data_IF_004624913509
#
_entry.id   IF_004624913509
#
_cell.length_a   1.000
_cell.length_b   1.000
_cell.length_c   1.000
_cell.angle_alpha   90.00
_cell.angle_beta   90.00
_cell.angle_gamma   90.00
#
_symmetry.space_group_name_H-M   'P 1'
#
loop_
_entity.id
_entity.type
_entity.pdbx_description
1 polymer ?
#
# COMPACT_ATOMS: atom_id res chain seq x y z
N UNK A 1 -2.26 -13.53 -11.08
CA UNK A 1 -1.16 -12.79 -12.07
C UNK A 1 -0.05 -11.59 -11.05
N UNK A 2 0.84 -11.29 -11.06
CA UNK A 2 1.16 -10.95 -10.44
C UNK A 2 1.19 -9.11 -10.94
N UNK A 3 1.07 -7.98 -10.05
CA UNK A 3 0.65 -6.91 -10.85
C UNK A 3 1.69 -5.85 -10.64
N UNK A 4 2.95 -6.49 -9.59
CA UNK A 4 3.97 -5.32 -9.98
C UNK A 4 4.11 -4.74 -8.43
N UNK A 5 5.15 -4.00 -8.32
CA UNK A 5 5.45 -3.64 -6.98
C UNK A 5 5.41 -1.83 -7.25
N UNK A 6 5.04 -1.45 -5.53
CA UNK A 6 4.94 0.05 -5.99
C UNK A 6 5.40 1.04 -4.38
N UNK A 7 4.78 1.89 -4.19
CA UNK A 7 5.13 2.30 -2.56
C UNK A 7 3.99 3.94 -2.40
N UNK A 8 3.76 4.17 -1.87
CA UNK A 8 2.55 5.10 -0.97
C UNK A 8 3.11 6.62 -1.25
N UNK A 9 2.09 7.34 -2.20
CA UNK A 9 2.24 8.92 -2.09
C UNK A 9 1.45 9.15 -1.57
N UNK A 10 1.83 9.34 -0.06
CA UNK A 10 1.61 10.10 0.82
C UNK A 10 1.89 11.53 0.88
N UNK A 11 0.66 12.55 1.75
CA UNK A 11 1.41 14.10 1.77
C UNK A 11 2.65 14.64 2.34
N UNK A 12 3.00 13.83 3.16
CA UNK A 12 4.35 13.83 3.65
C UNK A 12 5.42 13.43 2.38
N UNK A 13 5.49 12.61 1.44
CA UNK A 13 6.33 12.17 0.99
C UNK A 13 6.11 13.53 -0.19
N UNK A 14 4.49 13.47 -0.79
CA UNK A 14 4.52 14.87 -1.66
C UNK A 14 5.04 16.26 -1.03
N UNK A 15 4.69 15.97 -0.10
CA UNK A 15 5.59 17.94 0.50
C UNK A 15 7.01 17.83 0.58
N UNK A 16 7.34 16.74 0.87
CA UNK A 16 8.95 16.42 1.05
C UNK A 16 9.40 16.76 -0.44
N UNK A 17 9.38 15.68 -1.60
CA UNK A 17 9.40 15.95 -2.60
C UNK A 17 9.06 17.79 -3.32
N UNK A 18 8.31 17.76 -2.96
CA UNK A 18 7.83 19.62 -3.72
C UNK A 18 8.95 20.53 -3.18
N UNK A 19 9.55 20.05 -1.91
CA UNK A 19 10.82 21.03 -1.55
C UNK A 19 12.23 21.01 -2.00
N UNK A 20 12.41 19.83 -3.27
CA UNK A 20 13.58 19.44 -3.53
C UNK A 20 13.50 20.58 -4.58
N UNK A 21 14.80 21.09 -5.57
CA UNK A 21 15.12 21.54 -6.89
C UNK A 21 14.07 21.03 -8.57
N UNK A 22 14.25 20.81 -9.38
CA UNK A 22 13.50 20.36 -10.26
C UNK A 22 14.40 19.28 -10.79
N UNK A 23 15.81 19.22 -10.62
CA UNK A 23 16.63 18.32 -11.36
C UNK A 23 16.77 17.18 -10.09
N UNK A 24 17.09 17.30 -8.72
CA UNK A 24 16.65 16.35 -7.68
C UNK A 24 15.23 15.26 -7.49
N UNK A 25 13.96 16.67 -8.07
CA UNK A 25 12.47 15.65 -8.44
C UNK A 25 12.88 14.71 -9.53
N UNK A 26 13.12 15.23 -10.66
CA UNK A 26 13.45 14.42 -11.78
C UNK A 26 14.17 12.83 -11.39
N UNK A 27 15.20 13.32 -11.17
CA UNK A 27 15.76 12.09 -10.15
C UNK A 27 15.53 11.04 -9.18
N UNK A 28 14.50 11.65 -8.37
CA UNK A 28 14.12 10.77 -7.21
C UNK A 28 12.94 10.01 -8.37
N UNK A 29 11.88 10.29 -9.52
CA UNK A 29 11.07 9.94 -9.67
C UNK A 29 11.45 9.11 -10.56
N UNK A 30 13.00 8.78 -11.15
CA UNK A 30 13.53 7.93 -12.22
C UNK A 30 13.88 7.20 -10.82
N UNK A 31 14.22 7.46 -9.91
CA UNK A 31 14.81 6.38 -9.11
C UNK A 31 13.49 5.42 -8.63
N UNK A 32 12.13 5.95 -8.26
CA UNK A 32 11.02 5.48 -7.78
C UNK A 32 10.53 4.25 -9.43
N UNK A 33 10.40 5.09 -10.55
CA UNK A 33 9.68 4.72 -11.87
C UNK A 33 10.19 4.36 -13.38
N UNK A 34 11.24 5.21 -12.61
CA UNK A 34 12.75 4.83 -14.17
C UNK A 34 12.90 3.32 -14.57
N UNK A 35 13.42 3.70 -15.65
CA UNK A 35 14.03 1.92 -16.14
C UNK A 35 15.37 1.71 -15.21
N UNK A 36 15.85 2.69 -15.00
CA UNK A 36 16.98 2.19 -14.16
C UNK A 36 17.08 2.47 -12.77
N UNK A 37 15.78 2.66 -12.25
CA UNK A 37 15.41 2.89 -11.00
C UNK A 37 14.67 1.66 -10.30
N UNK A 38 13.46 1.79 -9.68
CA UNK A 38 12.61 0.57 -8.88
C UNK A 38 11.70 0.24 -9.76
N UNK A 39 11.61 0.62 -11.12
CA UNK A 39 10.73 0.22 -11.72
C UNK A 39 9.30 -0.32 -11.64
N UNK A 40 8.98 0.84 -10.55
CA UNK A 40 7.28 0.85 -9.97
C UNK A 40 6.40 1.13 -11.04
N UNK A 41 5.33 0.34 -10.89
CA UNK A 41 3.91 0.18 -11.43
C UNK A 41 3.24 0.42 -11.05
N UNK A 42 2.92 0.57 -9.58
CA UNK A 42 1.83 0.52 -8.58
C UNK A 42 1.68 1.73 -7.60
N UNK A 43 1.03 2.33 -7.25
CA UNK A 43 0.74 3.34 -5.91
C UNK A 43 -0.32 3.12 -4.89
N UNK A 44 0.33 3.92 -3.93
CA UNK A 44 -0.90 3.70 -2.95
C UNK A 44 -1.09 4.66 -2.66
N UNK A 45 -2.33 5.74 -2.44
CA UNK A 45 -3.06 7.01 -1.87
C UNK A 45 -3.86 6.77 -0.90
N UNK A 46 -4.14 7.91 0.03
CA UNK A 46 -4.87 7.72 1.27
C UNK A 46 -6.15 8.64 1.02
N UNK A 47 -6.84 8.48 0.91
CA UNK A 47 -8.73 9.24 0.70
C UNK A 47 -8.21 10.18 2.59
N UNK A 48 -8.13 11.18 2.31
CA UNK A 48 -8.43 12.47 3.47
C UNK A 48 -6.95 12.35 4.24
N UNK A 49 -7.05 12.79 5.07
CA UNK A 49 -5.83 12.48 6.09
C UNK A 49 -5.44 11.04 6.35
N UNK A 50 -3.78 10.93 6.35
CA UNK A 50 -3.22 9.89 7.46
C UNK A 50 -2.33 10.34 8.70
N UNK A 51 -1.68 9.21 8.81
CA UNK A 51 -0.58 9.66 10.03
C UNK A 51 0.94 10.69 9.24
N UNK A 52 1.10 10.31 8.32
CA UNK A 52 1.87 10.93 7.15
C UNK A 52 1.61 12.08 6.10
N UNK A 53 0.48 13.03 6.94
CA UNK A 53 0.28 14.54 6.38
C UNK A 53 0.76 15.44 7.43
N UNK A 54 0.52 16.31 6.80
CA UNK A 54 0.91 17.89 7.67
C UNK A 54 -0.27 18.36 8.86
N UNK A 55 -1.47 17.64 8.71
CA UNK A 55 -2.47 17.24 9.89
C UNK A 55 -3.91 16.97 9.22
N UNK A 56 -4.71 16.37 10.05
CA UNK A 56 -6.08 16.19 10.08
C UNK A 56 -6.57 17.13 8.54
N UNK A 57 -7.56 16.29 7.61
CA UNK A 57 -7.89 16.78 6.78
C UNK A 57 -9.06 15.97 6.00
N UNK A 58 -10.24 16.87 5.11
CA UNK A 58 -11.11 15.92 4.22
C UNK A 58 -11.42 16.49 3.25
N UNK A 59 -11.90 16.21 2.50
CA UNK A 59 -12.61 16.75 1.20
C UNK A 59 -14.01 17.88 1.19
N UNK A 60 -14.73 17.91 2.30
CA UNK A 60 -15.89 18.02 2.63
C UNK A 60 -15.48 18.91 3.70
N UNK A 61 -16.49 20.13 4.30
CA UNK A 61 -17.00 20.77 4.75
C UNK A 61 -17.64 20.26 6.12
N UNK A 62 -17.04 20.50 7.47
CA UNK A 62 -17.50 19.66 8.34
C UNK A 62 -19.64 19.95 8.46
N UNK A 63 -19.94 18.31 8.79
CA UNK A 63 -21.66 18.53 8.70
C UNK A 63 -21.87 18.41 7.24
N UNK A 64 -21.56 18.84 6.37
CA UNK A 64 -21.52 18.42 4.86
C UNK A 64 -22.43 16.72 4.94
N UNK A 65 -23.32 16.37 4.95
CA UNK A 65 -23.85 15.31 4.95
C UNK A 65 -23.99 14.90 3.20
N UNK A 66 -24.02 15.60 2.46
CA UNK A 66 -24.74 15.62 0.91
C UNK A 66 -23.71 15.76 0.09
N UNK A 67 -22.53 15.80 0.91
CA UNK A 67 -21.16 16.19 -0.45
C UNK A 67 -21.58 16.96 -1.56
N UNK A 68 -21.82 18.40 -0.67
CA UNK A 68 -21.77 19.24 -1.37
C UNK A 68 -20.94 20.34 -1.99
N UNK A 69 -19.99 20.43 -0.85
CA UNK A 69 -18.85 21.02 -0.52
C UNK A 69 -17.06 19.90 -0.96
N UNK A 70 -17.36 18.48 -1.34
CA UNK A 70 -16.56 17.98 -1.77
C UNK A 70 -15.49 18.21 -3.16
N UNK A 71 -14.32 18.55 -2.69
CA UNK A 71 -13.38 18.87 -3.29
C UNK A 71 -11.81 18.93 -2.97
N UNK A 72 -11.00 18.02 -3.83
CA UNK A 72 -9.65 17.35 -3.64
C UNK A 72 -8.79 18.61 -3.83
N UNK A 73 -8.80 19.98 -3.69
CA UNK A 73 -7.81 20.96 -3.99
C UNK A 73 -6.81 20.99 -3.44
N UNK A 74 -6.78 20.11 -2.24
CA UNK A 74 -5.79 20.06 -1.14
C UNK A 74 -4.92 19.17 -2.35
N UNK A 75 -4.78 18.43 -2.62
CA UNK A 75 -4.03 16.84 -3.32
C UNK A 75 -3.52 17.64 -4.76
N UNK A 76 -4.28 18.72 -5.22
CA UNK A 76 -3.53 19.16 -6.32
C UNK A 76 -2.53 20.00 -6.21
N UNK A 77 -2.47 20.31 -4.81
CA UNK A 77 -1.04 21.21 -4.29
C UNK A 77 -0.08 20.47 -4.47
N UNK A 78 0.24 19.29 -3.79
CA UNK A 78 1.94 18.51 -3.82
C UNK A 78 1.17 17.27 -4.48
N UNK A 79 0.08 16.08 -3.38
CA UNK A 79 -0.37 14.80 -3.94
C UNK A 79 0.01 14.21 -5.91
N UNK A 80 -0.98 15.31 -6.15
CA UNK A 80 -1.09 14.97 -7.42
C UNK A 80 0.17 15.72 -8.73
N UNK A 81 0.89 16.61 -8.62
CA UNK A 81 1.73 16.36 -9.40
C UNK A 81 2.97 15.68 -8.94
N UNK A 82 3.07 15.34 -7.97
CA UNK A 82 4.07 14.15 -7.69
C UNK A 82 3.41 13.24 -8.55
N UNK A 83 2.33 12.83 -8.48
CA UNK A 83 1.73 11.15 -9.02
C UNK A 83 2.10 11.74 -10.63
N UNK A 84 1.87 13.08 -11.41
CA UNK A 84 1.68 13.46 -12.83
C UNK A 84 3.40 13.14 -13.02
N UNK A 85 4.32 13.79 -12.37
CA UNK A 85 5.77 13.39 -12.45
C UNK A 85 6.22 11.67 -12.26
N UNK A 86 5.49 10.97 -11.74
CA UNK A 86 5.88 9.67 -11.62
C UNK A 86 5.25 9.36 -13.12
N UNK A 87 4.09 9.18 -13.34
CA UNK A 87 3.24 8.71 -14.40
C UNK A 87 4.31 9.61 -15.94
N UNK A 88 4.75 10.81 -16.07
CA UNK A 88 5.64 10.96 -17.27
C UNK A 88 6.63 9.79 -17.08
N UNK A 89 7.55 9.33 -16.19
CA UNK A 89 8.55 8.76 -16.60
C UNK A 89 8.27 7.32 -15.81
N UNK A 90 7.26 6.68 -15.87
CA UNK A 90 7.11 5.39 -15.73
C UNK A 90 7.00 4.91 -17.34
N UNK A 91 7.12 3.51 -17.37
CA UNK A 91 6.47 2.94 -18.45
C UNK A 91 5.50 1.98 -18.71
N UNK A 92 4.74 3.07 -19.26
CA UNK A 92 2.86 2.87 -18.69
C UNK A 92 2.11 2.96 -17.58
N UNK A 93 0.86 3.12 -17.76
CA UNK A 93 0.50 3.50 -16.43
C UNK A 93 0.28 2.88 -15.43
N UNK A 94 0.92 3.80 -13.97
CA UNK A 94 0.75 3.79 -12.72
C UNK A 94 -0.78 3.12 -12.35
N UNK A 95 -1.18 2.14 -12.13
CA UNK A 95 -2.58 1.76 -11.21
C UNK A 95 -2.07 2.02 -9.84
N UNK A 96 -3.45 2.65 -9.42
CA UNK A 96 -3.31 3.30 -7.98
C UNK A 96 -4.19 2.13 -7.17
N UNK A 97 -3.94 1.74 -6.04
CA UNK A 97 -4.82 1.30 -4.91
C UNK A 97 -4.96 2.93 -3.36
N UNK A 98 -6.44 2.99 -3.44
CA UNK A 98 -6.30 4.51 -2.22
C UNK A 98 -7.13 3.19 -1.26
N UNK A 99 -6.75 3.86 -0.17
CA UNK A 99 -7.57 3.48 0.78
C UNK A 99 -7.42 4.76 2.15
N UNK A 100 -8.87 4.81 2.93
CA UNK A 100 -8.93 5.57 3.61
C UNK A 100 -8.60 5.21 5.28
N UNK A 101 -8.53 6.21 5.90
CA UNK A 101 -7.47 6.25 7.58
C UNK A 101 -8.74 6.99 8.16
N UNK A 102 -9.26 7.33 7.77
CA UNK A 102 -10.41 8.11 8.93
C UNK A 102 -11.73 8.70 7.84
N UNK A 103 -12.99 8.37 8.16
CA UNK A 103 -14.03 9.42 7.54
C UNK A 103 -14.07 10.56 8.32
N UNK A 104 -15.20 11.74 7.60
CA UNK A 104 -15.31 12.94 8.29
C UNK A 104 -15.34 12.66 9.75
N UNK A 105 -15.03 13.85 10.91
CA UNK A 105 -14.99 13.56 12.35
C UNK A 105 -17.16 13.14 12.99
N UNK A 106 -17.06 14.26 12.18
CA UNK A 106 -19.13 14.33 12.58
C UNK A 106 -19.81 12.63 11.82
N UNK A 107 -19.11 11.96 11.20
CA UNK A 107 -19.61 10.73 10.82
C UNK A 107 -19.48 9.49 11.59
N UNK A 108 -18.34 9.60 12.61
CA UNK A 108 -17.86 8.98 13.44
C UNK A 108 -18.60 9.25 14.78
N UNK A 109 -18.64 7.73 15.49
CA UNK A 109 -19.29 7.71 16.83
C UNK A 109 -18.64 8.22 17.93
N UNK A 110 -16.91 8.64 17.83
CA UNK A 110 -16.13 9.40 18.12
C UNK A 110 -16.28 11.06 18.24
N UNK A 111 -16.60 11.00 17.26
CA UNK A 111 -16.89 12.70 16.71
C UNK A 111 -15.31 13.47 16.57
N UNK A 112 -14.38 12.82 16.27
CA UNK A 112 -12.88 13.05 15.72
C UNK A 112 -12.05 11.49 14.20
N UNK A 113 -11.12 12.18 13.89
CA UNK A 113 -10.77 11.05 12.98
C UNK A 113 -9.70 10.45 13.53
N UNK A 114 -8.86 11.05 14.34
CA UNK A 114 -8.20 10.24 15.36
C UNK A 114 -8.69 9.01 16.66
N UNK A 115 -7.74 8.51 17.08
CA UNK A 115 -8.20 7.66 18.34
C UNK A 115 -9.62 6.36 17.97
N UNK A 116 -9.64 5.94 16.93
CA UNK A 116 -10.39 4.98 16.28
C UNK A 116 -12.20 5.44 16.30
N UNK A 117 -13.11 4.64 17.06
CA UNK A 117 -14.37 5.10 16.74
C UNK A 117 -14.89 4.08 15.70
N UNK A 118 -15.94 4.40 15.36
CA UNK A 118 -16.66 3.74 14.36
C UNK A 118 -17.21 4.59 13.50
N UNK A 119 -17.73 4.23 12.22
CA UNK A 119 -18.21 5.19 11.36
C UNK A 119 -20.22 5.08 11.43
N UNK A 120 -20.74 5.60 11.73
CA UNK A 120 -21.98 5.57 12.38
C UNK A 120 -23.23 4.95 10.81
N UNK A 121 -24.27 4.73 11.06
CA UNK A 121 -24.87 3.30 10.12
C UNK A 121 -25.41 4.68 9.35
N UNK A 122 -25.83 5.57 10.02
CA UNK A 122 -27.20 6.76 9.12
C UNK A 122 -25.86 7.27 8.34
N UNK A 123 -24.60 7.23 8.09
CA UNK A 123 -23.20 7.45 7.19
C UNK A 123 -22.62 6.91 5.99
N UNK A 124 -23.45 4.74 6.31
CA UNK A 124 -22.69 4.40 5.49
C UNK A 124 -23.10 4.36 3.74
N UNK A 125 -24.08 5.17 3.10
CA UNK A 125 -24.56 5.25 1.96
C UNK A 125 -23.98 6.49 1.69
N UNK A 126 -23.52 7.86 2.44
CA UNK A 126 -22.54 9.14 2.12
C UNK A 126 -21.33 8.85 2.12
N UNK A 127 -20.86 7.73 2.94
CA UNK A 127 -19.44 7.67 3.04
C UNK A 127 -19.08 6.16 1.74
N UNK A 128 -19.98 5.61 0.99
CA UNK A 128 -19.48 5.42 -0.06
C UNK A 128 -20.02 5.21 -1.41
N UNK A 129 -20.71 7.08 -1.27
CA UNK A 129 -20.70 7.89 -2.59
C UNK A 129 -19.49 8.78 -2.12
N UNK A 130 -19.01 8.74 -0.80
CA UNK A 130 -17.64 9.60 -0.95
C UNK A 130 -16.46 9.17 -1.61
N UNK A 131 -16.40 7.57 -1.92
CA UNK A 131 -15.27 6.98 -2.38
C UNK A 131 -15.78 7.07 -3.98
N UNK A 132 -17.00 7.45 -4.41
CA UNK A 132 -17.59 7.43 -5.88
C UNK A 132 -16.99 8.74 -5.94
N UNK A 133 -16.73 9.87 -5.25
CA UNK A 133 -16.50 11.00 -5.73
C UNK A 133 -15.08 11.21 -6.08
N UNK A 134 -14.32 10.33 -4.64
CA UNK A 134 -12.77 10.81 -4.91
C UNK A 134 -12.42 9.98 -5.99
N UNK A 135 -12.82 8.85 -6.45
CA UNK A 135 -12.54 8.33 -7.71
C UNK A 135 -12.52 9.12 -8.88
N UNK A 136 -13.58 9.39 -9.06
CA UNK A 136 -13.85 10.16 -10.15
C UNK A 136 -13.35 11.95 -10.47
N UNK A 137 -13.32 12.24 -9.36
CA UNK A 137 -12.16 13.07 -8.95
C UNK A 137 -10.72 13.15 -9.20
N UNK A 138 -10.06 12.05 -9.15
CA UNK A 138 -8.80 11.58 -9.63
C UNK A 138 -8.39 11.37 -10.85
N UNK A 139 -9.75 10.68 -11.50
CA UNK A 139 -10.19 10.23 -12.98
C UNK A 139 -9.94 11.62 -13.77
N UNK A 140 -10.29 12.47 -13.43
CA UNK A 140 -10.25 13.74 -14.15
C UNK A 140 -8.71 14.35 -13.94
N UNK A 141 -8.33 14.15 -13.07
CA UNK A 141 -6.56 14.47 -13.15
C UNK A 141 -6.06 13.45 -13.40
N UNK A 142 -6.12 12.68 -14.28
CA UNK A 142 -5.83 11.43 -15.29
C UNK A 142 -5.16 10.48 -14.48
N UNK A 143 -5.49 9.98 -13.24
CA UNK A 143 -4.95 9.06 -11.92
C UNK A 143 -5.92 7.84 -12.19
N UNK A 144 -5.25 6.67 -12.01
CA UNK A 144 -5.98 5.03 -12.65
C UNK A 144 -6.10 4.83 -11.42
N UNK A 145 -7.57 4.92 -10.69
CA UNK A 145 -7.36 4.21 -9.23
C UNK A 145 -7.72 3.06 -10.04
N UNK A 146 -7.46 1.37 -9.76
CA UNK A 146 -7.84 0.52 -9.84
C UNK A 146 -8.96 -0.36 -8.89
N UNK A 147 -7.62 -0.13 -7.50
CA UNK A 147 -8.33 -0.61 -6.33
C UNK A 147 -8.20 0.12 -5.32
N UNK A 148 -9.23 -0.64 -4.38
CA UNK A 148 -9.56 0.40 -3.09
C UNK A 148 -9.12 -0.57 -1.87
N UNK A 149 -9.14 -0.13 -0.75
CA UNK A 149 -9.37 -0.99 0.25
C UNK A 149 -10.50 0.06 1.13
N UNK A 150 -11.14 -0.97 1.99
CA UNK A 150 -12.44 -0.27 2.99
C UNK A 150 -12.22 0.42 4.08
N UNK A 151 -11.13 0.19 4.57
CA UNK A 151 -10.23 0.62 5.40
C UNK A 151 -8.55 0.85 6.14
N UNK A 152 -8.08 1.28 6.14
CA UNK A 152 -6.42 1.05 6.90
C UNK A 152 -6.40 0.82 8.16
N UNK A 153 -6.16 -0.47 8.09
CA UNK A 153 -6.10 -0.95 9.66
C UNK A 153 -7.60 -0.96 10.33
N UNK A 154 -8.11 -1.60 10.07
CA UNK A 154 -9.83 -1.70 11.20
C UNK A 154 -9.74 -2.02 12.11
N UNK A 155 -8.90 -2.51 12.87
CA UNK A 155 -8.73 -2.86 14.27
C UNK A 155 -7.70 -2.16 15.03
N UNK A 156 -6.97 -0.88 14.61
CA UNK A 156 -6.25 -0.37 15.11
C UNK A 156 -6.78 0.81 15.67
N UNK A 157 -6.66 1.35 16.70
CA UNK A 157 -6.97 2.76 17.36
C UNK A 157 -5.67 3.35 18.01
N UNK A 158 -5.95 4.52 16.98
CA UNK A 158 -4.18 5.06 16.52
C UNK A 158 -5.02 6.34 17.20
N UNK A 159 -3.26 6.90 17.59
CA UNK A 159 -3.36 8.71 18.01
C UNK A 159 -3.75 9.82 16.67
N UNK A 160 -3.74 8.60 15.64
CA UNK A 160 -3.61 9.88 14.45
C UNK A 160 -5.19 8.81 13.34
N UNK A 161 -5.70 9.29 12.52
CA UNK A 161 -6.61 9.34 11.52
C UNK A 161 -6.65 7.34 11.55
N UNK A 162 -7.79 6.99 12.32
CA UNK A 162 -8.22 5.80 12.47
C UNK A 162 -9.26 5.19 12.37
N UNK A 163 -10.06 4.40 12.11
CA UNK A 163 -11.35 4.00 12.53
C UNK A 163 -11.92 2.65 12.20
N UNK A 164 -12.81 1.99 13.76
CA UNK A 164 -12.82 0.58 13.93
C UNK A 164 -13.92 0.00 13.12
N UNK A 165 -13.95 -0.79 11.90
CA UNK A 165 -14.81 -1.71 11.72
C UNK A 165 -14.90 -3.35 12.05
N UNK A 166 -15.56 -3.88 12.79
CA UNK A 166 -15.46 -5.50 12.82
C UNK A 166 -15.76 -5.76 11.38
N UNK A 167 -15.70 -7.06 10.94
CA UNK A 167 -15.55 -8.25 9.91
C UNK A 167 -17.15 -8.03 9.02
N UNK A 168 -17.80 -7.94 9.88
CA UNK A 168 -19.32 -8.16 9.56
C UNK A 168 -19.46 -6.62 9.77
N UNK A 169 -19.41 -5.35 10.47
CA UNK A 169 -19.15 -4.18 9.39
C UNK A 169 -18.74 -3.94 8.32
N UNK A 170 -17.81 -4.49 7.92
CA UNK A 170 -16.94 -4.29 6.78
C UNK A 170 -17.81 -4.78 5.64
N UNK A 171 -18.02 -6.58 6.23
CA UNK A 171 -19.24 -6.90 5.41
C UNK A 171 -20.29 -6.30 4.88
N UNK A 172 -21.06 -5.71 5.54
CA UNK A 172 -22.63 -4.99 5.82
C UNK A 172 -22.25 -3.85 4.51
N UNK A 173 -20.95 -3.09 5.03
CA UNK A 173 -20.44 -2.36 4.44
C UNK A 173 -20.47 -2.30 2.72
N UNK A 174 -19.60 -3.37 2.30
CA UNK A 174 -19.66 -3.71 1.15
C UNK A 174 -20.58 -4.42 0.79
N UNK A 175 -21.73 -5.09 1.11
CA UNK A 175 -22.84 -5.29 0.35
C UNK A 175 -23.74 -5.09 0.14
N UNK A 176 -23.91 -3.78 1.21
CA UNK A 176 -25.36 -2.70 0.85
C UNK A 176 -24.66 -1.45 0.59
N UNK A 177 -23.80 -0.98 0.66
CA UNK A 177 -23.19 0.34 0.42
C UNK A 177 -22.33 0.45 -0.78
N UNK A 178 -21.01 0.07 -0.21
CA UNK A 178 -19.92 0.09 -1.24
C UNK A 178 -19.90 -0.27 -2.81
N UNK A 179 -20.22 -1.26 -2.37
CA UNK A 179 -20.73 -2.40 -3.92
C UNK A 179 -21.77 -2.16 -4.71
N UNK A 180 -22.83 -1.30 -4.11
CA UNK A 180 -24.13 -1.06 -4.80
C UNK A 180 -24.05 0.53 -5.83
N UNK A 181 -23.06 1.11 -4.54
CA UNK A 181 -22.52 2.47 -5.30
C UNK A 181 -21.48 2.65 -6.25
N UNK A 182 -20.79 1.43 -6.04
CA UNK A 182 -19.26 1.66 -7.29
C UNK A 182 -20.35 1.04 -8.43
N UNK A 183 -21.17 0.56 -8.46
CA UNK A 183 -21.90 -0.14 -9.73
C UNK A 183 -22.70 1.21 -10.45
N UNK A 184 -23.43 1.40 -9.70
CA UNK A 184 -24.26 2.77 -9.88
C UNK A 184 -23.48 3.76 -10.68
N UNK A 185 -22.51 4.19 -10.12
CA UNK A 185 -21.68 5.41 -10.86
C UNK A 185 -20.47 4.68 -11.68
N UNK A 186 -20.87 3.76 -12.56
CA UNK A 186 -20.15 2.94 -13.39
C UNK A 186 -18.68 2.59 -12.88
N UNK A 187 -18.30 2.47 -11.85
CA UNK A 187 -17.16 2.24 -10.99
C UNK A 187 -16.72 0.38 -10.48
N UNK A 188 -17.95 -0.03 -11.36
CA UNK A 188 -17.58 -1.50 -11.57
C UNK A 188 -16.75 -2.70 -10.75
N UNK A 189 -15.89 -2.00 -12.22
CA UNK A 189 -14.50 -2.81 -12.45
C UNK A 189 -13.22 -2.26 -11.27
N UNK A 190 -13.78 -1.44 -10.21
CA UNK A 190 -12.59 -0.78 -8.90
C UNK A 190 -12.61 -2.44 -8.60
N UNK A 191 -11.36 -3.06 -7.97
CA UNK A 191 -11.16 -3.80 -6.89
C UNK A 191 -11.41 -3.45 -6.04
N UNK A 192 -12.20 -4.17 -4.98
CA UNK A 192 -12.55 -3.79 -3.37
C UNK A 192 -11.79 -4.84 -2.89
N UNK A 193 -10.98 -4.18 -2.06
CA UNK A 193 -9.58 -5.01 -1.26
C UNK A 193 -10.38 -4.77 0.16
N UNK A 194 -10.58 -6.06 1.16
CA UNK A 194 -10.66 -5.83 2.64
C UNK A 194 -9.42 -6.34 3.39
N UNK A 195 -9.89 -6.36 4.84
CA UNK A 195 -9.05 -5.98 5.91
C UNK A 195 -8.01 -5.21 6.43
N UNK A 196 -6.53 -5.15 4.98
CA UNK A 196 -5.76 -3.78 4.75
C UNK A 196 -4.95 -3.82 6.35
N UNK A 197 -4.60 -4.77 7.28
CA UNK A 197 -4.40 -4.61 8.84
C UNK A 197 -3.08 -6.05 8.46
N UNK A 198 -2.61 -6.16 9.67
CA UNK A 198 -1.33 -7.20 10.05
C UNK A 198 -1.82 -8.54 9.63
N UNK A 199 -1.23 -9.74 9.34
CA UNK A 199 -1.02 -10.54 8.50
C UNK A 199 -1.80 -11.96 9.57
N UNK A 200 -1.53 -11.70 11.12
CA UNK A 200 -1.73 -12.92 12.13
C UNK A 200 -3.14 -13.11 11.86
N UNK A 201 -4.19 -12.02 11.28
CA UNK A 201 -5.87 -12.62 11.57
C UNK A 201 -6.24 -12.20 10.12
N UNK A 202 -5.67 -12.56 8.77
CA UNK A 202 -5.62 -12.01 7.55
C UNK A 202 -6.87 -13.05 7.12
N UNK A 203 -6.45 -14.70 7.68
CA UNK A 203 -7.77 -15.52 7.14
C UNK A 203 -8.57 -15.67 8.28
N UNK A 204 -8.67 -15.25 9.52
CA UNK A 204 -9.85 -15.57 9.90
C UNK A 204 -10.76 -14.34 9.79
N UNK A 205 -10.33 -13.11 9.43
CA UNK A 205 -10.49 -12.36 9.14
C UNK A 205 -11.56 -12.02 7.61
N UNK A 206 -10.44 -12.76 6.48
CA UNK A 206 -11.17 -12.65 5.40
C UNK A 206 -12.27 -13.31 5.28
N UNK A 207 -12.38 -14.53 5.96
CA UNK A 207 -12.92 -16.39 5.94
C UNK A 207 -14.54 -15.50 6.37
N UNK A 208 -14.73 -14.67 7.78
CA UNK A 208 -15.62 -13.93 8.01
C UNK A 208 -16.57 -13.02 7.62
N UNK A 209 -15.89 -12.08 6.18
CA UNK A 209 -16.16 -10.88 5.45
C UNK A 209 -16.49 -11.87 4.34
N UNK A 210 -16.13 -12.88 4.22
CA UNK A 210 -16.49 -13.61 2.90
C UNK A 210 -17.65 -14.76 3.01
N UNK A 211 -18.15 -14.40 4.42
CA UNK A 211 -19.34 -15.73 4.81
C UNK A 211 -20.75 -14.98 4.32
N UNK A 212 -20.49 -13.98 3.44
CA UNK A 212 -22.01 -13.37 2.59
C UNK A 212 -21.67 -13.77 1.27
N UNK A 213 -22.09 -14.31 0.45
CA UNK A 213 -22.20 -14.95 -0.78
C UNK A 213 -22.28 -13.22 -1.78
N UNK A 214 -23.16 -12.73 -1.50
CA UNK A 214 -23.48 -11.12 -1.94
C UNK A 214 -22.44 -10.41 -1.44
N UNK A 215 -21.57 -10.33 -0.63
CA UNK A 215 -20.41 -9.18 -0.03
C UNK A 215 -19.10 -10.04 -0.80
N UNK A 216 -19.13 -10.89 -0.93
CA UNK A 216 -17.71 -12.01 -1.41
C UNK A 216 -17.95 -11.70 -3.04
N UNK A 217 -19.07 -11.42 -3.57
CA UNK A 217 -19.59 -11.08 -5.06
C UNK A 217 -18.39 -9.83 -5.65
N UNK A 218 -18.68 -9.10 -4.76
CA UNK A 218 -18.03 -7.56 -4.91
C UNK A 218 -16.70 -7.49 -4.43
N UNK A 219 -16.20 -8.36 -3.96
CA UNK A 219 -14.68 -8.30 -2.66
C UNK A 219 -13.88 -8.99 -4.00
N UNK A 220 -12.75 -8.16 -4.17
CA UNK A 220 -11.84 -8.98 -5.33
C UNK A 220 -10.72 -9.71 -4.31
N UNK A 221 -10.04 -9.03 -3.16
CA UNK A 221 -9.45 -9.80 -2.47
C UNK A 221 -9.52 -9.16 -1.10
N UNK A 222 -8.14 -9.18 -0.75
CA UNK A 222 -7.31 -9.14 0.73
C UNK A 222 -6.19 -8.54 0.97
N UNK A 223 -5.96 -7.16 1.65
CA UNK A 223 -4.71 -6.22 2.00
C UNK A 223 -4.04 -6.90 3.38
N UNK A 224 -3.01 -6.41 3.18
CA UNK A 224 -1.99 -6.86 4.42
C UNK A 224 -1.18 -6.45 4.54
N UNK A 225 -0.58 -6.21 6.03
CA UNK A 225 0.45 -5.25 6.23
C UNK A 225 1.75 -6.20 7.09
N UNK A 226 3.03 -5.83 8.01
CA UNK A 226 3.89 -6.69 8.23
C UNK A 226 4.02 -6.41 9.85
N UNK A 227 3.34 -5.28 10.61
CA UNK A 227 3.91 -4.99 11.52
C UNK A 227 3.66 -6.20 13.01
N UNK A 228 2.95 -7.29 12.92
CA UNK A 228 2.90 -8.06 13.75
C UNK A 228 4.33 -8.96 13.64
N UNK A 229 4.54 -9.43 12.45
CA UNK A 229 5.68 -10.50 12.01
C UNK A 229 5.17 -11.37 10.79
N UNK A 230 6.17 -12.19 10.01
CA UNK A 230 6.05 -12.74 9.16
C UNK A 230 4.60 -13.95 8.68
N UNK A 231 4.18 -14.36 9.32
CA UNK A 231 2.64 -14.80 9.41
C UNK A 231 2.21 -15.30 7.52
N UNK A 232 3.30 -15.81 7.07
CA UNK A 232 3.12 -16.16 5.45
C UNK A 232 1.95 -17.47 5.53
N UNK A 233 1.93 -18.48 6.86
CA UNK A 233 0.84 -19.34 6.50
C UNK A 233 0.09 -18.65 6.59
N UNK A 234 -1.03 -17.51 7.22
CA UNK A 234 -1.75 -17.58 7.00
C UNK A 234 -2.11 -17.04 5.60
N UNK A 235 -1.73 -16.44 4.73
CA UNK A 235 -1.45 -15.92 2.93
C UNK A 235 -1.50 -17.16 2.28
N UNK A 236 -0.99 -18.62 3.19
CA UNK A 236 -1.17 -19.60 1.96
C UNK A 236 -2.29 -20.23 2.43
N UNK A 237 -3.07 -20.45 3.57
CA UNK A 237 -4.35 -20.55 4.07
C UNK A 237 -5.60 -20.02 3.28
N UNK A 238 -5.05 -18.52 2.81
CA UNK A 238 -6.29 -17.41 1.99
C UNK A 238 -5.86 -17.93 0.79
N UNK A 239 -5.12 -17.92 0.14
CA UNK A 239 -5.18 -18.63 -1.17
C UNK A 239 -5.26 -20.08 -1.98
N UNK A 240 -5.30 -21.03 -0.47
CA UNK A 240 -5.68 -22.52 -0.55
C UNK A 240 -7.35 -22.36 -0.65
N UNK A 241 -7.97 -21.48 -0.11
CA UNK A 241 -9.26 -21.88 0.90
C UNK A 241 -10.08 -20.81 -0.22
N UNK A 242 -9.56 -19.76 -0.81
CA UNK A 242 -9.79 -18.80 -1.84
C UNK A 242 -9.03 -18.35 -3.00
N UNK A 243 -9.21 -19.43 -4.20
CA UNK A 243 -8.03 -19.34 -5.04
C UNK A 243 -7.67 -18.50 -6.37
N UNK A 244 -9.59 -18.05 -6.41
CA UNK A 244 -10.06 -16.86 -7.07
C UNK A 244 -9.82 -15.62 -6.54
N UNK A 245 -9.41 -15.13 -5.14
CA UNK A 245 -9.20 -13.95 -4.59
C UNK A 245 -7.84 -14.06 -4.95
N UNK A 246 -7.60 -12.37 -4.79
CA UNK A 246 -6.03 -11.86 -4.86
C UNK A 246 -5.57 -11.62 -3.29
N UNK A 247 -4.46 -11.60 -2.82
CA UNK A 247 -4.21 -11.17 -2.07
C UNK A 247 -2.49 -9.95 -2.35
N UNK A 248 -2.99 -8.85 -1.37
CA UNK A 248 -1.73 -7.96 -2.06
C UNK A 248 -1.24 -7.27 -1.08
N UNK A 249 -0.16 -7.32 -0.82
CA UNK A 249 0.84 -6.60 0.46
C UNK A 249 1.04 -4.93 0.07
N UNK A 250 0.12 -4.54 1.14
CA UNK A 250 -0.32 -2.97 1.07
C UNK A 250 0.49 -1.94 1.42
N UNK A 251 1.07 -2.34 2.80
CA UNK A 251 2.03 -1.58 3.52
C UNK A 251 2.97 -2.46 4.32
N UNK A 252 3.94 -1.52 4.22
CA UNK A 252 5.39 -2.05 5.65
C UNK A 252 6.27 -0.74 5.66
N UNK A 253 6.86 -0.69 6.48
CA UNK A 253 7.78 0.58 6.79
C UNK A 253 8.37 0.55 8.13
N UNK A 254 9.58 0.62 8.30
CA UNK A 254 10.97 0.13 9.17
C UNK A 254 10.10 1.39 10.06
N UNK A 255 9.85 1.31 11.37
CA UNK A 255 9.33 2.65 12.38
C UNK A 255 10.55 2.60 13.43
N UNK A 256 10.97 3.92 13.45
CA UNK A 256 12.29 4.23 14.63
C UNK A 256 11.76 3.92 16.00
N UNK A 257 10.01 3.74 16.39
CA UNK A 257 9.86 3.35 17.29
C UNK A 257 10.30 2.27 17.70
N UNK A 258 10.29 1.18 16.87
CA UNK A 258 10.63 -0.10 17.01
C UNK A 258 12.39 -0.41 16.70
N UNK A 259 12.96 0.28 15.97
CA UNK A 259 13.78 -0.06 15.02
C UNK A 259 14.95 0.57 14.77
N UNK A 260 15.24 1.92 15.98
CA UNK A 260 15.66 3.19 15.78
C UNK A 260 17.32 2.12 16.03
N UNK A 261 17.61 1.32 16.68
CA UNK A 261 18.69 0.77 16.87
C UNK A 261 19.41 -0.36 16.41
N UNK A 262 18.55 -0.22 14.67
CA UNK A 262 18.61 -1.28 14.31
C UNK A 262 19.61 -0.79 13.28
N UNK A 263 20.83 -2.07 12.16
CA UNK A 263 21.48 -1.55 11.51
C UNK A 263 21.49 -1.58 10.48
N UNK A 264 21.72 -0.89 9.48
CA UNK A 264 21.23 -0.71 8.09
C UNK A 264 20.85 -1.65 7.10
N UNK A 265 21.57 -3.25 7.11
CA UNK A 265 21.50 -4.03 6.62
C UNK A 265 20.20 -4.70 7.05
N UNK A 266 20.24 -4.89 8.55
CA UNK A 266 19.11 -5.17 9.07
C UNK A 266 17.59 -5.10 8.81
N UNK A 267 17.55 -3.61 8.92
CA UNK A 267 16.35 -3.04 7.95
C UNK A 267 16.19 -3.17 6.43
N UNK A 268 17.26 -3.25 5.53
CA UNK A 268 17.07 -3.66 4.31
C UNK A 268 17.14 -5.08 4.11
N UNK A 269 16.95 -6.22 5.49
CA UNK A 269 16.81 -7.47 5.07
C UNK A 269 15.67 -7.56 5.46
N UNK A 270 14.79 -7.19 6.46
CA UNK A 270 13.50 -7.11 6.82
C UNK A 270 12.60 -7.03 5.59
N UNK A 271 12.66 -5.94 5.06
CA UNK A 271 12.41 -5.98 3.54
C UNK A 271 12.19 -6.89 2.57
N UNK A 272 13.84 -7.50 2.27
CA UNK A 272 13.69 -8.15 1.50
C UNK A 272 13.08 -9.52 2.17
N UNK A 273 13.33 -10.38 3.18
CA UNK A 273 12.34 -11.41 3.66
C UNK A 273 11.02 -11.36 3.45
N UNK A 274 10.36 -10.30 3.83
CA UNK A 274 9.08 -10.27 4.03
C UNK A 274 8.74 -10.51 2.92
N UNK A 275 8.97 -9.38 1.75
CA UNK A 275 8.84 -9.41 0.27
C UNK A 275 9.11 -11.14 -0.46
N UNK A 276 10.18 -11.60 0.03
CA UNK A 276 10.21 -13.12 -0.61
C UNK A 276 9.20 -14.44 0.00
N UNK A 277 8.90 -13.85 1.73
CA UNK A 277 7.92 -14.78 2.28
C UNK A 277 6.19 -14.18 1.44
N UNK A 278 5.95 -13.26 1.64
CA UNK A 278 5.12 -13.02 0.81
C UNK A 278 4.74 -13.42 -0.38
N UNK A 279 5.75 -13.01 -1.53
CA UNK A 279 5.34 -13.73 -2.97
C UNK A 279 5.79 -15.34 -3.28
N UNK A 280 6.40 -15.86 -1.69
CA UNK A 280 5.56 -17.32 -1.91
C UNK A 280 4.54 -17.84 -1.36
N UNK A 281 4.16 -17.11 -0.53
CA UNK A 281 2.76 -17.32 0.13
C UNK A 281 1.76 -16.89 -0.64
N UNK A 282 1.83 -16.23 -2.22
CA UNK A 282 0.80 -16.09 -3.41
C UNK A 282 0.83 -14.93 -3.55
N UNK A 283 0.89 -14.08 -3.11
CA UNK A 283 0.61 -12.52 -3.39
C UNK A 283 0.55 -11.98 -4.37
N UNK A 284 -0.21 -11.12 -4.95
CA UNK A 284 -0.35 -10.28 -6.24
C UNK A 284 -0.10 -9.27 -6.83
N UNK A 285 0.57 -8.41 -5.62
CA UNK A 285 0.96 -6.99 -5.46
C UNK A 285 1.98 -6.41 -4.42
N UNK A 286 3.14 -6.11 -4.27
CA UNK A 286 3.72 -5.26 -3.06
C UNK A 286 3.78 -3.75 -3.19
N UNK A 287 3.51 -3.27 -2.18
CA UNK A 287 3.89 -2.18 -1.85
C UNK A 287 4.20 -1.14 -0.87
N UNK A 288 5.28 -1.15 -0.92
CA UNK A 288 5.59 0.17 0.27
C UNK A 288 5.32 1.05 0.93
N UNK A 289 5.33 1.40 1.62
CA UNK A 289 4.78 2.33 2.43
C UNK A 289 5.48 3.88 1.79
N UNK A 290 5.95 4.43 2.33
CA UNK A 290 5.99 5.83 1.94
C UNK A 290 6.83 5.78 0.55
N UNK A 291 7.40 6.68 -0.17
CA UNK A 291 7.81 6.50 -1.29
C UNK A 291 9.73 7.34 -0.71
N UNK A 292 9.23 8.22 -0.18
CA UNK A 292 10.55 9.21 0.35
C UNK A 292 10.04 9.63 1.77
N UNK A 293 10.61 10.03 2.64
CA UNK A 293 10.86 10.68 3.47
C UNK A 293 11.63 12.16 3.83
N UNK A 294 11.57 13.06 4.60
CA UNK A 294 12.83 14.04 5.22
C UNK A 294 13.92 12.83 5.84
N UNK A 295 14.91 13.78 6.43
CA UNK A 295 16.06 14.12 7.17
C UNK A 295 15.40 13.10 8.67
N UNK A 296 14.46 12.97 9.26
CA UNK A 296 13.57 12.70 10.64
C UNK A 296 13.04 11.50 9.94
N UNK A 297 12.70 11.07 8.25
CA UNK A 297 11.49 10.24 8.86
C UNK A 297 10.16 10.68 8.27
N UNK A 298 9.77 12.01 8.12
CA UNK A 298 8.63 12.47 8.13
C UNK A 298 8.72 13.46 6.84
N UNK A 299 7.44 14.37 6.78
CA UNK A 299 6.71 14.93 8.15
C UNK A 299 5.90 13.92 8.58
N UNK A 300 4.91 14.18 9.51
CA UNK A 300 4.34 13.30 10.19
C UNK A 300 3.46 13.85 11.46
N UNK A 301 2.04 14.50 11.33
CA UNK A 301 1.72 15.31 12.10
C UNK A 301 1.41 14.97 13.52
N UNK A 302 2.15 13.52 14.04
CA UNK A 302 1.48 12.68 15.30
C UNK A 302 3.74 12.61 15.73
N UNK A 303 4.19 12.42 14.84
CA UNK A 303 5.53 12.05 15.52
C UNK A 303 5.85 10.51 15.24
N UNK A 304 4.96 10.02 14.54
CA UNK A 304 5.28 8.79 14.19
C UNK A 304 6.49 8.37 12.65
N UNK A 305 7.60 8.79 13.18
CA UNK A 305 8.58 8.85 12.38
C UNK A 305 9.22 7.07 11.80
N UNK A 306 9.58 7.38 10.72
CA UNK A 306 9.63 5.98 9.77
C UNK A 306 11.12 6.01 8.95
N UNK A 307 11.97 4.85 8.53
CA UNK A 307 12.49 5.06 7.16
C UNK A 307 11.35 4.87 6.06
N UNK A 308 12.19 5.52 5.25
CA UNK A 308 11.69 5.38 3.58
C UNK A 308 13.12 5.10 2.58
N UNK A 309 12.95 4.09 1.47
CA UNK A 309 13.76 3.89 0.91
C UNK A 309 14.67 4.83 -0.10
N UNK A 310 14.23 5.89 0.18
CA UNK A 310 14.95 7.33 -0.09
C UNK A 310 14.64 7.95 0.69
N UNK A 311 15.31 8.83 1.50
CA UNK A 311 15.48 9.69 2.44
C UNK A 311 16.08 10.69 1.75
N UNK A 312 15.27 12.07 2.18
CA UNK A 312 15.70 13.64 1.29
C UNK A 312 16.37 14.22 2.67
N UNK A 313 17.33 14.76 2.06
CA UNK A 313 17.85 16.41 3.08
C UNK A 313 17.02 17.67 2.49
N UNK A 314 16.64 17.99 3.21
CA UNK A 314 15.59 19.01 3.08
C UNK A 314 15.94 20.51 2.80
N UNK A 315 17.15 20.54 3.36
CA UNK A 315 17.85 21.63 3.81
C UNK A 315 19.11 21.74 2.84
N UNK A 316 19.69 20.72 2.81
CA UNK A 316 20.94 20.79 1.38
C UNK A 316 20.43 20.59 0.29
N UNK A 317 18.74 20.04 0.29
CA UNK A 317 18.37 19.61 -1.35
C UNK A 317 18.53 18.62 -2.08
N UNK A 318 19.72 17.92 -1.53
CA UNK A 318 19.42 16.30 -1.90
C UNK A 318 19.24 15.28 -1.45
N UNK A 319 19.05 14.06 -1.91
CA UNK A 319 18.44 12.61 -0.92
C UNK A 319 19.84 11.96 -1.15
N UNK A 320 19.42 10.68 -0.50
CA UNK A 320 19.97 9.06 -0.36
C UNK A 320 19.07 8.17 -0.61
N UNK A 321 19.94 7.37 -1.40
CA UNK A 321 19.08 6.03 -1.33
C UNK A 321 19.18 4.92 -0.37
N UNK A 322 18.69 4.63 0.41
CA UNK A 322 19.03 3.77 1.69
C UNK A 322 19.72 2.61 0.99
N UNK A 323 19.83 1.51 1.87
CA UNK A 323 20.01 0.08 1.93
C UNK A 323 18.98 -0.80 1.11
N UNK A 324 17.79 -0.26 1.77
CA UNK A 324 16.13 -0.94 1.74
C UNK A 324 16.30 -0.94 -0.17
N UNK A 325 16.50 0.63 -0.61
CA UNK A 325 16.02 0.48 -2.02
C UNK A 325 16.84 -0.80 -2.55
N UNK A 326 17.74 -0.99 -2.38
CA UNK A 326 18.99 -1.81 -3.04
C UNK A 326 18.16 -3.33 -3.07
N UNK A 327 17.80 -3.36 -1.54
CA UNK A 327 17.14 -4.51 -1.54
C UNK A 327 15.49 -4.84 -2.41
N UNK A 328 14.87 -3.98 -2.09
CA UNK A 328 13.70 -3.86 -2.54
C UNK A 328 13.51 -4.09 -4.54
N UNK A 329 14.96 -3.77 -4.93
CA UNK A 329 15.05 -3.14 -6.22
C UNK A 329 15.68 -4.92 -6.83
N UNK A 330 16.28 -5.71 -6.37
CA UNK A 330 16.49 -6.81 -6.29
C UNK A 330 15.08 -7.83 -6.55
N UNK A 331 13.79 -7.40 -6.17
CA UNK A 331 12.85 -7.79 -6.69
C UNK A 331 11.59 -6.78 -7.83
N UNK A 332 12.14 -6.16 -7.48
CA UNK A 332 10.84 -4.82 -8.48
C UNK A 332 11.49 -4.74 -9.75
N UNK A 333 12.83 -4.74 -9.68
CA UNK A 333 13.47 -4.17 -11.22
C UNK A 333 13.74 -5.68 -12.17
N UNK A 334 13.33 -6.63 -11.74
CA UNK A 334 13.38 -8.25 -12.74
C UNK A 334 12.26 -8.72 -12.29
N UNK A 335 11.27 -8.80 -11.71
CA UNK A 335 9.81 -9.26 -11.60
C UNK A 335 9.04 -8.45 -12.30
N UNK A 336 8.70 -8.89 -13.51
CA UNK A 336 7.16 -7.82 -14.17
C UNK A 336 6.43 -8.37 -14.12
N UNK A 337 5.18 -7.28 -14.07
CA UNK A 337 3.91 -7.36 -14.26
C UNK A 337 3.61 -8.44 -15.25
N UNK A 338 2.65 -9.32 -14.58
CA UNK A 338 2.57 -10.64 -14.96
C UNK A 338 3.38 -11.73 -14.56
N UNK A 339 4.46 -11.43 -14.49
CA UNK A 339 4.97 -12.69 -13.79
C UNK A 339 4.21 -13.94 -13.49
N UNK A 340 4.70 -14.99 -13.15
CA UNK A 340 4.06 -15.99 -12.75
C UNK A 340 5.31 -16.58 -11.92
N UNK A 341 4.49 -17.28 -10.50
CA UNK A 341 5.74 -17.73 -9.80
C UNK A 341 5.77 -19.23 -10.10
N UNK A 342 7.04 -19.62 -10.20
CA UNK A 342 7.32 -21.00 -10.35
C UNK A 342 8.36 -21.67 -8.96
N UNK A 343 7.78 -22.91 -9.04
CA UNK A 343 8.32 -23.75 -7.93
C UNK A 343 9.74 -23.40 -7.69
N UNK A 344 10.18 -23.34 -6.41
CA UNK A 344 11.63 -23.63 -6.13
C UNK A 344 11.68 -24.40 -4.54
N UNK A 345 13.00 -24.92 -4.94
CA UNK A 345 13.50 -25.72 -3.72
C UNK A 345 14.96 -25.41 -3.30
N UNK A 346 14.82 -26.11 -2.02
CA UNK A 346 16.31 -25.54 -1.50
C UNK A 346 16.80 -26.94 -0.22
N UNK A 347 18.32 -26.59 -0.37
CA UNK A 347 19.15 -27.73 0.38
C UNK A 347 19.26 -27.03 2.23
N UNK A 348 19.03 -25.79 2.23
CA UNK A 348 19.54 -25.37 3.10
C UNK A 348 18.66 -24.43 3.50
N UNK A 349 18.30 -24.09 5.33
CA UNK A 349 17.58 -22.75 5.60
C UNK A 349 18.52 -21.54 5.92
N UNK A 350 19.59 -21.70 5.20
CA UNK A 350 20.62 -20.57 5.29
C UNK A 350 20.45 -20.14 4.17
N UNK A 351 19.05 -19.93 3.37
CA UNK A 351 19.39 -19.24 2.00
C UNK A 351 17.49 -19.25 1.64
N UNK A 352 17.46 -17.91 1.68
CA UNK A 352 15.87 -17.78 1.33
C UNK A 352 15.71 -17.73 -0.70
N UNK A 353 14.64 -18.30 -1.34
CA UNK A 353 14.57 -18.22 -2.52
C UNK A 353 13.34 -17.84 -2.98
N UNK A 354 12.89 -17.33 -3.91
CA UNK A 354 11.84 -17.16 -5.01
C UNK A 354 12.18 -16.82 -6.21
N UNK A 355 11.15 -17.83 -6.74
CA UNK A 355 11.40 -17.61 -8.39
C UNK A 355 10.07 -17.26 -9.29
N UNK A 356 10.43 -16.91 -10.28
CA UNK A 356 9.74 -16.14 -11.31
C UNK A 356 9.78 -15.97 -12.72
N UNK A 357 8.62 -16.39 -13.90
CA UNK A 357 8.49 -16.86 -14.97
C UNK A 357 7.92 -15.47 -15.84
N UNK A 358 8.76 -14.51 -16.19
CA UNK A 358 8.50 -13.45 -16.70
C UNK A 358 7.69 -13.87 -17.84
N UNK A 359 6.58 -12.69 -18.34
CA UNK A 359 5.64 -12.79 -19.57
C UNK A 359 6.88 -13.02 -21.08
N UNK A 360 8.07 -12.28 -20.69
CA UNK A 360 8.93 -12.34 -21.92
C UNK A 360 9.78 -13.66 -21.77
N UNK A 361 9.24 -15.21 -21.55
CA UNK A 361 10.34 -16.42 -20.96
C UNK A 361 11.26 -16.10 -19.84
N UNK A 362 12.05 -14.82 -19.56
CA UNK A 362 12.56 -14.64 -18.80
C UNK A 362 12.59 -14.92 -17.45
N UNK A 363 13.51 -15.96 -16.96
CA UNK A 363 13.45 -16.49 -15.39
C UNK A 363 13.99 -15.28 -14.65
N UNK A 364 13.54 -15.24 -13.31
CA UNK A 364 13.94 -14.43 -11.78
C UNK A 364 13.77 -15.49 -10.72
N UNK A 365 15.51 -15.54 -10.61
CA UNK A 365 15.39 -16.21 -9.23
C UNK A 365 16.31 -15.11 -8.21
N UNK A 366 15.49 -14.99 -7.43
CA UNK A 366 15.88 -13.91 -6.25
C UNK A 366 16.67 -14.98 -5.05
N UNK A 367 18.27 -14.75 -4.23
CA UNK A 367 18.31 -15.54 -3.06
C UNK A 367 18.39 -14.71 -1.98
N UNK A 368 18.17 -14.78 -1.28
CA UNK A 368 18.62 -13.77 0.18
C UNK A 368 19.68 -14.76 1.03
N UNK A 369 20.37 -14.35 1.16
CA UNK A 369 21.79 -14.90 2.58
C UNK A 369 21.51 -13.87 3.76
N UNK A 370 20.50 -14.13 4.86
CA UNK A 370 20.72 -13.45 6.09
C UNK A 370 21.63 -13.32 6.89
N UNK A 371 22.77 -14.76 6.80
CA UNK A 371 23.22 -14.89 7.42
C UNK A 371 24.74 -13.81 7.29
N UNK A 372 26.19 -14.19 8.42
CA UNK A 372 27.62 -13.69 8.45
C UNK A 372 28.71 -14.31 7.53
N UNK A 373 27.75 -15.73 7.05
CA UNK A 373 28.90 -16.72 6.51
C UNK A 373 28.49 -16.82 4.91
N UNK A 374 29.16 -16.73 3.70
CA UNK A 374 29.14 -16.92 2.39
C UNK A 374 28.12 -18.73 2.23
N UNK A 375 27.69 -18.70 1.50
CA UNK A 375 26.80 -19.85 0.93
C UNK A 375 26.83 -20.22 -0.72
N UNK A 376 28.10 -21.19 -0.59
CA UNK A 376 28.01 -21.63 -2.05
C UNK A 376 26.48 -22.25 -2.41
N UNK A 377 26.27 -22.01 -3.35
CA UNK A 377 25.07 -22.86 -4.10
C UNK A 377 25.25 -23.35 -5.47
N UNK A 378 24.64 -24.24 -6.15
CA UNK A 378 24.57 -24.58 -7.41
C UNK A 378 22.67 -24.33 -8.34
N UNK A 379 22.75 -23.54 -8.82
CA UNK A 379 21.36 -23.48 -9.45
C UNK A 379 21.37 -24.63 -10.59
N UNK A 380 20.12 -25.38 -10.31
CA UNK A 380 19.89 -26.32 -11.42
C UNK A 380 18.53 -26.23 -11.68
N UNK A 381 18.24 -26.38 -12.98
CA UNK A 381 16.89 -26.39 -13.95
C UNK A 381 16.17 -27.75 -14.25
N UNK A 382 15.43 -28.13 -13.93
CA UNK A 382 14.29 -29.33 -14.63
C UNK A 382 13.61 -29.16 -15.37
#
# INVERSE_FOLDING_TARGET
>A
TFHGFGGAFTEAAAHTYATMNDEVKEEIIKACYGENGLRYKLGRIHMNSCDFALGNYTYIEEGDDKLETFDISHDKKEILPMIADANRVADGPIQFLMSPWSPPAFMKTNGEMNHGGSLKEEYYDIWAQYYAKFIHAYQKENVEISWLTVQNEPMAVQTWDSCIYTAEQEQQFVRNHLGPVLEKEGLGDIGIFVWDHNKEEAYQRFKDILSDDKAAGYIKGEAVHWYTGDHFEGLEIVKKMYPDKEVFFTEGCVEYSRFADSGEVQKAEMYAHDILGNLNAGISASLDWNLLLDEKGGPNHVGNFCAAPIMCDTKEGSFEKRLSYYYIGQFSRYIQKGAKRIGTTRYTDKLEVTGFLNPDGTRVIVLLNRGEEAVAYTLREN
#
